data_IF_187881059713
#
_entry.id   IF_187881059713
#
_cell.length_a   1.000
_cell.length_b   1.000
_cell.length_c   1.000
_cell.angle_alpha   90.00
_cell.angle_beta   90.00
_cell.angle_gamma   90.00
#
_symmetry.space_group_name_H-M   'P 1'
#
loop_
_entity.id
_entity.type
_entity.pdbx_description
1 polymer ?
#
# COMPACT_ATOMS: atom_id res chain seq x y z
N UNK A 1 0.38 17.85 8.97
CA UNK A 1 1.36 17.85 8.43
C UNK A 1 1.77 16.60 6.80
N UNK A 2 1.76 17.04 6.14
CA UNK A 2 1.97 16.04 5.09
C UNK A 2 3.68 15.62 5.15
N UNK A 3 4.28 14.56 5.43
CA UNK A 3 5.70 14.34 5.49
C UNK A 3 5.68 13.81 4.11
N UNK A 4 6.39 14.33 3.17
CA UNK A 4 7.40 14.32 2.05
C UNK A 4 8.35 13.75 2.35
N UNK A 5 8.87 12.46 1.70
CA UNK A 5 10.26 11.87 2.15
C UNK A 5 10.65 12.23 0.61
N UNK A 6 11.69 13.32 0.43
CA UNK A 6 12.18 13.95 -0.26
C UNK A 6 13.08 12.90 -1.16
N UNK A 7 13.88 11.66 -0.88
CA UNK A 7 14.59 10.83 -1.52
C UNK A 7 14.55 9.14 -0.89
N UNK A 8 13.57 8.75 -0.51
CA UNK A 8 13.43 7.21 0.18
C UNK A 8 11.76 6.76 0.22
N UNK A 9 11.14 6.12 -0.48
CA UNK A 9 10.07 5.80 -0.13
C UNK A 9 9.58 5.15 1.34
N UNK A 10 8.39 5.97 2.15
CA UNK A 10 8.34 6.30 3.25
C UNK A 10 6.64 5.48 3.36
N UNK A 11 6.48 4.45 4.55
CA UNK A 11 5.38 4.53 4.49
C UNK A 11 4.59 4.47 6.28
N UNK A 12 3.52 5.24 6.47
CA UNK A 12 3.55 5.49 7.69
C UNK A 12 2.31 5.13 8.35
N UNK A 13 2.36 4.56 9.14
CA UNK A 13 1.04 4.08 10.11
C UNK A 13 1.06 4.65 11.06
N UNK A 14 -0.71 4.94 10.72
CA UNK A 14 -1.42 6.04 11.33
C UNK A 14 -2.49 5.24 12.13
N UNK A 15 -2.52 5.63 13.36
CA UNK A 15 -3.89 5.16 14.60
C UNK A 15 -4.90 5.64 13.82
N UNK A 16 -5.70 5.15 13.91
CA UNK A 16 -7.54 5.38 14.67
C UNK A 16 -8.34 5.33 13.08
N UNK A 17 -7.73 4.53 11.86
CA UNK A 17 -8.09 4.31 10.87
C UNK A 17 -10.38 4.18 10.77
N UNK A 18 -10.64 4.75 10.03
CA UNK A 18 -12.26 4.74 9.79
C UNK A 18 -12.42 3.37 8.97
N UNK A 19 -13.51 2.31 9.75
CA UNK A 19 -13.30 0.89 8.58
C UNK A 19 -14.95 1.22 8.38
N UNK A 20 -15.41 0.63 7.24
CA UNK A 20 -16.83 0.10 6.66
C UNK A 20 -16.87 -1.03 7.73
N UNK A 21 -18.16 -1.86 7.27
CA UNK A 21 -18.18 -2.67 8.16
C UNK A 21 -17.63 -4.01 7.66
N UNK A 22 -18.27 -5.10 8.36
CA UNK A 22 -17.57 -6.34 8.21
C UNK A 22 -18.33 -7.18 7.07
N UNK A 23 -18.22 -7.63 5.56
CA UNK A 23 -18.60 -8.75 4.97
C UNK A 23 -19.87 -9.19 6.09
N UNK A 24 -20.98 -9.79 6.30
CA UNK A 24 -21.90 -11.00 6.84
C UNK A 24 -22.27 -12.07 5.55
N UNK A 25 -21.60 -13.20 5.64
CA UNK A 25 -21.81 -13.93 4.67
C UNK A 25 -21.19 -13.63 3.49
N UNK A 26 -22.19 -13.82 2.37
CA UNK A 26 -21.63 -13.83 1.11
C UNK A 26 -22.11 -12.38 0.06
N UNK A 27 -22.69 -11.30 1.41
CA UNK A 27 -23.16 -9.77 1.23
C UNK A 27 -22.02 -9.09 1.61
N UNK A 28 -21.12 -8.53 0.27
CA UNK A 28 -20.21 -7.42 0.58
C UNK A 28 -21.29 -6.22 0.65
N UNK A 29 -20.81 -5.54 1.71
CA UNK A 29 -21.39 -3.93 2.25
C UNK A 29 -21.11 -3.48 0.85
N UNK A 30 -22.15 -2.64 0.97
CA UNK A 30 -21.94 -1.41 0.44
C UNK A 30 -20.64 -0.44 0.85
N UNK A 31 -19.29 0.08 -0.24
CA UNK A 31 -18.31 0.48 0.22
C UNK A 31 -18.91 2.23 0.89
N UNK A 32 -19.07 2.76 2.25
CA UNK A 32 -19.28 3.89 2.14
C UNK A 32 -18.21 5.10 1.95
N UNK A 33 -18.54 6.47 1.23
CA UNK A 33 -17.56 7.05 0.77
C UNK A 33 -15.89 6.99 1.56
N UNK A 34 -16.06 7.03 2.52
CA UNK A 34 -15.05 7.35 3.64
C UNK A 34 -14.34 6.40 4.47
N UNK A 35 -14.83 5.46 3.66
CA UNK A 35 -14.18 4.00 4.71
C UNK A 35 -13.28 3.34 4.12
N UNK A 36 -12.55 2.85 4.86
CA UNK A 36 -11.80 1.76 4.39
C UNK A 36 -12.03 0.35 4.57
N UNK A 37 -12.03 -0.61 3.35
CA UNK A 37 -12.29 -1.97 4.00
C UNK A 37 -11.65 -2.13 5.15
N UNK A 38 -12.38 -3.09 6.06
CA UNK A 38 -11.67 -3.80 7.35
C UNK A 38 -10.71 -4.63 7.34
N UNK A 39 -10.39 -5.34 6.36
CA UNK A 39 -8.68 -5.76 5.52
C UNK A 39 -7.76 -5.21 5.52
N UNK A 40 -7.88 -4.12 5.67
CA UNK A 40 -6.81 -3.28 4.92
C UNK A 40 -6.29 -2.42 6.45
N UNK A 41 -6.98 -2.68 7.07
CA UNK A 41 -6.71 -2.38 8.52
C UNK A 41 -6.37 -3.11 9.94
N UNK A 42 -5.28 -2.86 10.60
CA UNK A 42 -4.89 -3.43 11.28
C UNK A 42 -5.28 -3.90 12.68
N UNK A 43 -5.37 -4.74 13.40
CA UNK A 43 -6.48 -5.36 14.84
C UNK A 43 -5.85 -3.96 15.47
N UNK A 44 -5.09 -2.94 15.42
CA UNK A 44 -5.18 -2.05 16.98
C UNK A 44 -5.39 -0.85 15.96
N UNK A 45 -6.29 -0.72 14.99
CA UNK A 45 -6.86 -0.09 14.09
C UNK A 45 -6.02 0.91 13.46
N UNK A 46 -5.31 0.40 13.23
CA UNK A 46 -4.01 1.56 12.51
C UNK A 46 -3.74 0.75 10.99
N UNK A 47 -3.86 2.21 10.27
CA UNK A 47 -3.21 1.82 8.52
C UNK A 47 -2.12 2.45 7.93
N UNK A 48 -1.20 1.30 7.08
CA UNK A 48 0.05 1.98 6.80
C UNK A 48 -0.46 2.67 5.63
N UNK A 49 -0.26 3.97 5.40
CA UNK A 49 -0.31 4.76 3.90
C UNK A 49 0.93 5.52 3.45
N UNK A 50 0.95 5.22 2.07
CA UNK A 50 2.26 6.08 1.34
C UNK A 50 1.85 6.61 0.07
N UNK A 51 2.46 7.83 -0.18
CA UNK A 51 2.34 8.57 -0.99
C UNK A 51 3.65 8.29 -1.93
N UNK A 52 3.37 7.46 -3.01
CA UNK A 52 4.56 7.12 -3.68
C UNK A 52 5.11 8.91 -4.36
N UNK A 53 6.35 8.75 -4.98
CA UNK A 53 6.94 9.90 -6.09
C UNK A 53 6.87 9.30 -7.11
N UNK A 54 6.38 8.41 -7.78
CA UNK A 54 6.04 8.09 -9.05
C UNK A 54 4.95 8.54 -9.43
N UNK A 55 5.01 9.82 -10.96
CA UNK A 55 3.62 10.56 -11.27
C UNK A 55 2.67 9.57 -11.82
N UNK A 56 3.35 8.49 -12.14
CA UNK A 56 2.53 7.69 -13.00
C UNK A 56 1.38 6.80 -11.77
N UNK A 57 2.16 7.12 -10.55
CA UNK A 57 0.80 6.01 -9.64
C UNK A 57 0.33 7.20 -8.66
N UNK A 58 0.64 8.43 -8.67
CA UNK A 58 -0.40 9.43 -8.60
C UNK A 58 -1.25 9.74 -9.56
N UNK A 59 -0.49 9.61 -10.69
CA UNK A 59 -1.87 10.11 -11.64
C UNK A 59 -2.93 8.50 -11.59
N UNK A 60 -2.73 7.81 -11.44
CA UNK A 60 -3.42 6.46 -11.32
C UNK A 60 -4.43 6.59 -10.06
N UNK A 61 -4.17 6.75 -8.40
CA UNK A 61 -5.02 7.25 -7.65
C UNK A 61 -6.04 8.40 -7.98
N UNK A 62 -5.17 9.35 -8.48
CA UNK A 62 -6.12 10.97 -8.43
C UNK A 62 -6.99 10.28 -9.42
N UNK A 63 -6.91 9.21 -10.67
CA UNK A 63 -8.25 9.14 -11.97
C UNK A 63 -8.62 8.71 -11.26
N UNK A 64 -8.45 7.50 -10.51
CA UNK A 64 -9.69 6.62 -9.72
C UNK A 64 -10.20 7.28 -8.88
N UNK A 65 -10.21 8.38 -8.26
CA UNK A 65 -10.84 9.26 -7.15
C UNK A 65 -10.62 8.37 -5.67
N UNK A 66 -9.66 7.62 -5.61
CA UNK A 66 -9.27 6.50 -3.80
C UNK A 66 -7.84 6.57 -4.10
N UNK A 67 -7.91 6.42 -2.59
CA UNK A 67 -6.84 5.21 -2.64
C UNK A 67 -7.21 3.80 -3.05
N UNK A 68 -5.83 3.22 -3.11
CA UNK A 68 -5.29 1.75 -4.10
C UNK A 68 -4.84 0.80 -2.89
N UNK A 69 -4.94 -0.50 -2.77
CA UNK A 69 -4.30 -1.35 -1.80
C UNK A 69 -2.70 -1.85 -2.18
N UNK A 70 -1.73 -1.39 -1.68
CA UNK A 70 -0.67 -2.05 -2.16
C UNK A 70 0.09 -3.58 -1.10
N UNK A 71 0.42 -4.46 -2.40
CA UNK A 71 1.33 -5.41 -1.43
C UNK A 71 2.69 -5.78 -2.66
N UNK A 72 2.82 -6.19 -2.12
CA UNK A 72 4.09 -6.86 -2.36
C UNK A 72 3.94 -8.32 -3.82
N UNK A 73 4.54 -8.17 -4.26
CA UNK A 73 4.15 -9.21 -5.94
C UNK A 73 4.96 -10.36 -6.19
N UNK A 74 4.42 -11.17 -5.03
CA UNK A 74 5.02 -12.33 -4.34
C UNK A 74 3.68 -13.33 -3.68
N UNK A 75 4.04 -14.56 -3.78
CA UNK A 75 3.50 -15.42 -2.71
C UNK A 75 3.09 -15.64 -1.17
N UNK A 76 2.70 -15.52 -0.59
CA UNK A 76 2.49 -15.17 0.77
C UNK A 76 3.95 -16.33 1.26
N UNK A 77 4.84 -15.75 2.22
CA UNK A 77 5.50 -16.37 2.41
C UNK A 77 6.95 -16.56 1.69
N UNK A 78 6.79 -15.60 0.64
CA UNK A 78 7.88 -16.42 -0.67
C UNK A 78 8.72 -14.75 -0.05
N UNK A 79 10.04 -14.55 -1.02
CA UNK A 79 10.75 -13.42 -0.89
C UNK A 79 10.07 -12.74 -1.67
N UNK A 80 10.26 -11.37 -1.33
CA UNK A 80 9.54 -9.93 -1.82
C UNK A 80 10.56 -9.99 -3.31
N UNK A 81 10.34 -9.69 -4.60
CA UNK A 81 10.68 -9.14 -5.91
C UNK A 81 11.71 -7.95 -5.52
N UNK A 82 12.39 -7.38 -6.11
CA UNK A 82 13.25 -6.09 -6.34
C UNK A 82 13.22 -5.91 -7.43
N UNK A 83 12.56 -6.51 -8.74
CA UNK A 83 12.36 -6.03 -9.96
C UNK A 83 11.21 -7.31 -10.54
N UNK A 84 10.50 -6.32 -11.75
CA UNK A 84 9.77 -7.12 -12.58
C UNK A 84 10.00 -8.64 -12.68
N UNK A 85 11.27 -8.73 -13.65
CA UNK A 85 11.93 -9.93 -13.95
C UNK A 85 11.74 -11.41 -12.72
N UNK A 86 11.69 -10.88 -11.40
CA UNK A 86 12.03 -11.61 -10.43
C UNK A 86 10.51 -12.17 -9.93
N UNK A 87 9.60 -11.50 -10.38
CA UNK A 87 7.91 -12.05 -10.41
C UNK A 87 7.64 -13.07 -10.80
N UNK A 88 7.50 -14.14 -9.98
CA UNK A 88 6.89 -15.19 -10.25
C UNK A 88 5.68 -15.58 -11.78
N UNK A 89 5.86 -16.14 -12.18
CA UNK A 89 4.89 -16.46 -13.32
C UNK A 89 3.36 -16.45 -12.82
N UNK A 90 3.53 -17.60 -11.75
CA UNK A 90 2.04 -17.73 -11.30
C UNK A 90 1.27 -16.20 -11.25
N UNK A 91 2.02 -15.38 -10.26
CA UNK A 91 1.67 -14.33 -9.78
C UNK A 91 1.52 -13.10 -11.07
N UNK A 92 2.35 -13.76 -12.07
CA UNK A 92 2.09 -12.84 -13.70
C UNK A 92 0.81 -13.04 -14.23
N UNK A 93 0.09 -14.53 -13.98
CA UNK A 93 -1.02 -15.37 -14.44
C UNK A 93 -2.11 -14.50 -14.09
N UNK A 94 -2.23 -14.53 -12.76
CA UNK A 94 -3.37 -14.40 -11.80
C UNK A 94 -3.87 -12.70 -11.55
N UNK A 95 -3.00 -12.01 -12.87
CA UNK A 95 -3.44 -10.64 -12.64
C UNK A 95 -4.27 -10.24 -13.71
N UNK A 96 -5.36 -9.12 -13.23
CA UNK A 96 -6.08 -8.71 -15.18
C UNK A 96 -5.05 -7.46 -15.62
N UNK A 97 -3.69 -7.10 -15.12
CA UNK A 97 -3.14 -5.68 -15.90
C UNK A 97 -2.40 -6.28 -15.58
N UNK A 98 -1.00 -5.92 -16.15
CA UNK A 98 0.57 -5.82 -15.96
C UNK A 98 0.71 -4.47 -16.26
N UNK A 99 1.39 -3.65 -15.82
CA UNK A 99 1.95 -2.42 -16.00
C UNK A 99 2.80 -2.12 -16.52
N UNK A 100 3.54 -1.67 -18.01
CA UNK A 100 4.83 -1.55 -18.62
C UNK A 100 5.68 -1.99 -17.52
N UNK A 101 6.66 -2.80 -17.90
CA UNK A 101 7.76 -2.58 -16.93
C UNK A 101 9.17 -1.75 -16.86
N UNK A 102 8.98 -0.98 -18.31
CA UNK A 102 9.69 0.20 -18.47
C UNK A 102 9.41 1.52 -17.51
N UNK A 103 8.36 1.36 -16.86
CA UNK A 103 8.30 1.88 -15.64
C UNK A 103 8.75 1.90 -14.43
N UNK A 104 9.79 0.47 -14.25
CA UNK A 104 10.45 0.17 -13.35
C UNK A 104 12.09 0.87 -13.00
N UNK A 105 11.89 1.66 -14.52
CA UNK A 105 13.55 2.40 -14.17
C UNK A 105 13.41 3.58 -13.24
N UNK A 106 14.70 3.44 -12.67
CA UNK A 106 15.14 4.30 -11.53
C UNK A 106 14.53 3.72 -10.38
N UNK A 107 13.61 2.67 -10.33
CA UNK A 107 13.51 2.01 -9.50
C UNK A 107 14.79 1.69 -8.30
N UNK A 108 14.73 1.55 -6.85
CA UNK A 108 16.05 1.60 -6.24
C UNK A 108 16.15 -0.19 -5.90
N UNK A 109 14.60 -1.10 -5.99
CA UNK A 109 14.95 -2.28 -5.57
C UNK A 109 14.92 -2.88 -4.33
N UNK A 110 14.30 -0.83 -3.30
CA UNK A 110 14.51 -1.42 -1.74
C UNK A 110 13.36 -1.40 -1.29
N UNK A 111 12.35 -2.06 -0.33
CA UNK A 111 11.28 -1.97 0.10
C UNK A 111 11.12 -0.38 1.11
N UNK A 112 10.42 0.39 0.82
CA UNK A 112 9.95 1.84 1.95
C UNK A 112 10.28 1.17 3.08
N UNK A 113 11.34 2.55 3.95
CA UNK A 113 10.78 3.00 5.24
C UNK A 113 9.99 2.87 5.37
N UNK A 114 9.60 2.25 7.39
CA UNK A 114 8.26 1.73 7.78
C UNK A 114 8.16 2.77 9.13
N UNK A 115 7.71 3.87 9.20
CA UNK A 115 7.11 4.21 11.10
C UNK A 115 5.92 4.42 10.94
N UNK A 116 5.72 4.24 12.58
CA UNK A 116 4.68 3.82 13.08
C UNK A 116 4.70 5.43 14.01
N UNK A 117 3.24 6.13 13.69
CA UNK A 117 3.18 7.46 14.68
C UNK A 117 2.26 7.01 15.45
N UNK A 118 2.19 7.70 16.95
CA UNK A 118 1.45 7.66 18.12
C UNK A 118 0.07 8.84 17.74
N UNK A 119 -0.74 8.69 18.81
CA UNK A 119 -1.90 9.75 18.84
C UNK A 119 -0.95 10.89 20.18
N UNK A 120 -0.07 10.43 20.74
CA UNK A 120 1.32 11.49 21.41
C UNK A 120 2.15 11.84 20.96
N UNK A 121 2.05 11.83 19.36
CA UNK A 121 3.34 12.45 18.77
C UNK A 121 4.27 11.52 18.29
N UNK A 122 4.18 10.52 19.64
CA UNK A 122 5.42 9.26 19.22
C UNK A 122 6.06 8.83 18.20
N UNK A 123 6.87 8.58 17.75
CA UNK A 123 7.29 8.01 16.55
C UNK A 123 7.90 6.77 16.68
N UNK A 124 7.77 5.83 15.96
CA UNK A 124 8.41 4.27 16.21
C UNK A 124 9.04 3.59 14.61
N UNK A 125 10.94 3.35 14.31
CA UNK A 125 10.96 2.93 12.92
C UNK A 125 10.41 1.56 13.64
N UNK A 126 9.49 1.31 12.51
CA UNK A 126 9.09 -0.05 11.91
C UNK A 126 10.11 -0.95 10.94
N UNK A 127 10.66 -0.26 10.09
CA UNK A 127 11.52 -0.49 8.81
C UNK A 127 12.22 0.56 8.48
N UNK A 128 13.71 0.85 8.43
CA UNK A 128 14.69 1.21 7.73
C UNK A 128 14.74 1.02 6.48
#
# INVERSE_FOLDING_TARGET
MLFRSAYKPMTIIYPGAVVGPRPSGDVLPKAEKYTLAFNTVAEDGSVGIRIPMMEFCQQLAFRLGRPIVSTSANISGESTPKKFAEISQEVKDAVDHIVDPVLERGSTGQSSSIIKVGLDYSIEIIRK
#
